data_IF_683158861193
#
_entry.id   IF_683158861193
#
_cell.length_a   1.000
_cell.length_b   1.000
_cell.length_c   1.000
_cell.angle_alpha   90.00
_cell.angle_beta   90.00
_cell.angle_gamma   90.00
#
_symmetry.space_group_name_H-M   'P 1'
#
loop_
_entity.id
_entity.type
_entity.pdbx_description
1 polymer ?
#
# COMPACT_ATOMS: atom_id res chain seq x y z
N UNK A 1 -11.24 -6.28 4.02
CA UNK A 1 -12.00 -6.47 2.86
C UNK A 1 -12.01 -5.10 2.06
N UNK A 2 -11.10 -4.61 0.73
CA UNK A 2 -11.12 -3.99 -0.39
C UNK A 2 -11.62 -4.10 -1.30
N UNK A 3 -12.72 -3.63 -1.95
CA UNK A 3 -13.21 -3.41 -3.37
C UNK A 3 -13.59 -2.10 -3.77
N UNK A 4 -12.94 -2.05 -5.09
CA UNK A 4 -12.86 -0.60 -5.77
C UNK A 4 -12.94 -1.15 -7.09
N UNK A 5 -14.61 -0.17 -7.64
CA UNK A 5 -14.97 -0.76 -8.93
C UNK A 5 -13.56 1.28 -9.90
N UNK A 6 -13.91 0.49 -11.12
CA UNK A 6 -13.63 2.36 -11.95
C UNK A 6 -14.14 3.34 -11.56
N UNK A 7 -13.68 4.38 -11.64
CA UNK A 7 -14.64 5.63 -11.02
C UNK A 7 -15.68 5.87 -11.68
N UNK A 8 -15.47 5.51 -13.30
CA UNK A 8 -15.99 6.03 -14.65
C UNK A 8 -17.37 4.38 -14.63
N UNK A 9 -18.53 5.38 -14.05
CA UNK A 9 -19.53 4.50 -14.18
C UNK A 9 -20.05 4.11 -15.42
N UNK A 10 -20.03 4.11 -16.27
CA UNK A 10 -20.48 2.95 -17.69
C UNK A 10 -19.25 1.53 -17.85
N UNK A 11 -18.20 1.26 -17.13
CA UNK A 11 -17.83 0.55 -16.41
C UNK A 11 -18.00 -0.51 -15.43
N UNK A 12 -18.23 -1.43 -15.75
CA UNK A 12 -18.69 -2.45 -14.82
C UNK A 12 -17.63 -3.55 -14.74
N UNK A 13 -16.51 -2.79 -14.29
CA UNK A 13 -15.00 -3.27 -13.87
C UNK A 13 -14.38 -2.85 -12.60
N UNK A 14 -13.98 -3.32 -12.08
CA UNK A 14 -13.44 -3.50 -10.50
C UNK A 14 -12.17 -4.37 -10.23
N UNK A 15 -11.87 -4.24 -9.18
CA UNK A 15 -10.62 -4.77 -8.07
C UNK A 15 -11.13 -5.17 -6.98
N UNK A 16 -10.44 -6.64 -6.38
CA UNK A 16 -10.41 -6.72 -4.92
C UNK A 16 -8.84 -6.99 -4.36
N UNK A 17 -8.60 -6.96 -3.48
CA UNK A 17 -7.35 -7.25 -2.93
C UNK A 17 -7.24 -8.09 -1.72
N UNK A 18 -6.98 -9.19 -2.22
CA UNK A 18 -6.62 -10.81 -1.51
C UNK A 18 -5.16 -10.12 -0.70
N UNK A 19 -5.57 -9.96 0.82
CA UNK A 19 -4.38 -9.50 1.38
C UNK A 19 -3.22 -11.03 1.74
N UNK A 20 -3.83 -11.87 2.22
CA UNK A 20 -2.60 -13.22 2.75
C UNK A 20 -2.01 -13.82 0.91
N UNK A 21 -2.79 -13.56 0.07
CA UNK A 21 -2.31 -14.19 -1.21
C UNK A 21 -1.66 -13.00 -1.97
N UNK A 22 -1.33 -12.01 -1.83
CA UNK A 22 -0.74 -10.59 -1.94
C UNK A 22 -1.06 -10.26 -3.26
N UNK A 23 -2.70 -10.49 -3.56
CA UNK A 23 -3.12 -10.52 -5.23
C UNK A 23 -4.16 -9.40 -5.48
N UNK A 24 -4.04 -9.00 -6.25
CA UNK A 24 -5.38 -8.41 -7.06
C UNK A 24 -6.03 -8.71 -8.10
N UNK A 25 -7.20 -9.22 -7.91
CA UNK A 25 -8.28 -9.31 -8.81
C UNK A 25 -9.13 -8.97 -9.43
N UNK A 26 -9.03 -8.88 -10.92
CA UNK A 26 -9.87 -8.03 -11.41
C UNK A 26 -11.24 -8.71 -11.28
N UNK A 27 -12.67 -8.27 -11.25
CA UNK A 27 -13.85 -8.63 -11.48
C UNK A 27 -14.65 -7.75 -12.70
N UNK A 28 -15.19 -7.98 -13.75
CA UNK A 28 -15.74 -7.55 -14.74
C UNK A 28 -17.45 -8.48 -14.93
N UNK A 29 -18.61 -7.50 -15.47
CA UNK A 29 -19.41 -7.80 -16.13
C UNK A 29 -18.94 -8.64 -17.96
N UNK A 30 -19.47 -9.61 -17.96
CA UNK A 30 -19.48 -10.11 -19.38
C UNK A 30 -20.43 -9.66 -20.48
N UNK A 31 -20.51 -9.80 -21.52
CA UNK A 31 -21.53 -9.66 -22.81
C UNK A 31 -22.93 -10.07 -22.64
N UNK A 32 -23.10 -11.46 -21.82
CA UNK A 32 -23.94 -12.46 -21.45
C UNK A 32 -24.73 -11.91 -19.77
N UNK A 33 -23.80 -10.62 -19.11
CA UNK A 33 -24.23 -10.48 -18.31
C UNK A 33 -24.34 -10.81 -16.44
N UNK A 34 -23.68 -12.19 -17.03
CA UNK A 34 -22.56 -12.56 -15.67
C UNK A 34 -21.32 -11.57 -15.57
N UNK A 35 -20.83 -12.49 -14.38
CA UNK A 35 -19.91 -11.59 -13.80
C UNK A 35 -18.68 -12.76 -13.98
N UNK A 36 -17.43 -12.20 -14.36
CA UNK A 36 -16.32 -12.97 -14.35
C UNK A 36 -15.25 -12.56 -13.29
N UNK A 37 -14.05 -13.33 -13.37
CA UNK A 37 -13.04 -12.59 -12.28
C UNK A 37 -11.71 -13.84 -12.40
N UNK A 38 -10.47 -12.60 -12.65
CA UNK A 38 -9.52 -13.36 -12.84
C UNK A 38 -7.93 -12.36 -11.92
N UNK A 39 -6.97 -13.14 -11.51
CA UNK A 39 -5.50 -12.83 -11.14
C UNK A 39 -4.94 -11.42 -11.79
N UNK A 40 -5.03 -9.95 -11.56
CA UNK A 40 -4.34 -9.25 -12.88
C UNK A 40 -3.21 -8.54 -12.22
N UNK A 41 -2.80 -9.00 -10.90
CA UNK A 41 -1.51 -8.68 -10.04
C UNK A 41 -1.25 -9.87 -9.44
N UNK A 42 0.39 -9.99 -8.90
CA UNK A 42 0.44 -11.09 -8.07
C UNK A 42 1.73 -10.66 -7.38
N UNK A 43 1.99 -10.31 -6.35
CA UNK A 43 2.87 -10.23 -5.41
C UNK A 43 3.34 -11.32 -5.08
N UNK A 44 5.06 -11.91 -5.78
CA UNK A 44 5.48 -12.78 -5.27
C UNK A 44 6.04 -13.00 -3.27
N UNK A 45 5.70 -13.71 -2.84
CA UNK A 45 6.36 -13.98 -1.33
C UNK A 45 7.60 -14.15 -1.40
N UNK A 46 8.62 -13.64 -0.43
CA UNK A 46 9.85 -13.71 -0.64
C UNK A 46 10.28 -14.88 0.45
N UNK A 47 10.98 -15.82 0.20
CA UNK A 47 11.63 -16.61 1.16
C UNK A 47 12.56 -15.90 1.96
N UNK A 48 12.24 -15.81 3.82
CA UNK A 48 12.88 -14.81 4.61
C UNK A 48 13.68 -16.07 5.49
N UNK A 49 14.43 -14.85 6.37
CA UNK A 49 15.39 -15.48 7.47
C UNK A 49 14.74 -14.57 8.54
N UNK A 50 15.02 -15.76 9.91
CA UNK A 50 14.65 -14.90 11.29
C UNK A 50 12.59 -14.64 11.36
N UNK A 51 12.40 -14.95 10.33
CA UNK A 51 10.48 -15.23 10.67
C UNK A 51 10.11 -16.24 11.15
N UNK A 52 8.73 -16.27 11.56
CA UNK A 52 8.32 -17.47 12.11
C UNK A 52 7.64 -18.33 10.94
N UNK A 53 7.78 -18.00 9.72
CA UNK A 53 7.44 -18.78 8.59
C UNK A 53 8.45 -18.49 7.48
N UNK A 54 8.75 -19.94 6.41
CA UNK A 54 10.02 -19.69 5.24
C UNK A 54 9.57 -18.94 4.29
N UNK A 55 8.22 -18.45 4.16
CA UNK A 55 8.17 -17.04 3.19
C UNK A 55 7.33 -16.45 4.03
N UNK A 56 7.36 -15.09 3.27
CA UNK A 56 6.55 -14.17 3.99
C UNK A 56 5.87 -13.28 2.27
N UNK A 57 4.68 -13.21 2.50
CA UNK A 57 3.69 -12.61 1.44
C UNK A 57 4.07 -11.12 1.72
N UNK A 58 3.09 -10.28 0.56
CA UNK A 58 3.11 -8.58 0.85
C UNK A 58 2.42 -8.37 1.79
N UNK A 59 1.15 -9.04 2.20
CA UNK A 59 0.21 -8.44 2.42
C UNK A 59 -0.40 -7.24 2.40
N UNK A 60 -0.85 -7.37 1.03
CA UNK A 60 -2.23 -6.13 0.48
C UNK A 60 -3.07 -5.76 1.14
N UNK A 61 -2.68 -4.43 1.95
CA UNK A 61 -4.02 -3.98 3.05
C UNK A 61 -4.85 -3.35 2.91
N UNK A 62 -4.05 -2.29 1.39
CA UNK A 62 -5.46 -1.52 1.15
C UNK A 62 -4.81 -1.31 -0.38
N UNK A 63 -5.95 -0.70 -1.02
CA UNK A 63 -5.59 -0.25 -2.21
C UNK A 63 -6.71 0.61 -3.24
N UNK A 64 -6.42 1.35 -3.95
CA UNK A 64 -7.51 2.45 -4.86
C UNK A 64 -7.01 3.18 -5.76
N UNK A 65 -7.21 3.58 -6.75
CA UNK A 65 -7.42 3.73 -7.98
C UNK A 65 -8.03 5.23 -7.99
N UNK A 66 -6.92 6.11 -8.91
CA UNK A 66 -6.99 7.68 -9.59
C UNK A 66 -8.07 7.61 -9.82
N UNK A 67 -8.36 8.78 -9.70
CA UNK A 67 -9.99 9.20 -10.49
C UNK A 67 -10.27 9.15 -12.07
N UNK A 68 -8.90 9.38 -12.96
CA UNK A 68 -9.14 9.29 -14.07
C UNK A 68 -9.08 7.65 -14.48
N UNK A 69 -9.25 6.90 -13.39
CA UNK A 69 -8.64 5.32 -14.04
C UNK A 69 -7.75 4.93 -14.95
N UNK A 70 -6.87 5.67 -14.45
CA UNK A 70 -5.15 5.48 -14.98
C UNK A 70 -4.36 4.49 -14.08
N UNK A 71 -4.58 4.92 -12.79
CA UNK A 71 -3.46 4.10 -11.75
C UNK A 71 -4.13 3.59 -10.58
N UNK A 72 -3.55 1.85 -10.24
CA UNK A 72 -4.00 1.65 -9.40
C UNK A 72 -2.94 1.73 -8.19
N UNK A 73 -3.20 2.05 -7.08
CA UNK A 73 -1.79 1.90 -6.01
C UNK A 73 -2.40 1.00 -4.66
N UNK A 74 -1.43 -0.06 -4.33
CA UNK A 74 -1.88 -0.78 -3.19
C UNK A 74 -0.56 -0.86 -2.34
N UNK A 75 -0.90 -0.68 -0.97
CA UNK A 75 0.17 -1.17 0.37
C UNK A 75 0.43 -2.23 0.88
N UNK A 76 1.77 -2.79 0.44
CA UNK A 76 2.36 -4.28 1.26
C UNK A 76 3.03 -3.87 2.38
N UNK A 77 1.75 -4.30 2.96
CA UNK A 77 2.53 -4.14 4.54
C UNK A 77 3.20 -4.98 5.33
N UNK A 78 3.49 -6.03 5.16
CA UNK A 78 4.63 -6.88 5.92
C UNK A 78 5.63 -6.51 4.90
N UNK A 79 5.95 -6.39 3.13
CA UNK A 79 6.39 -5.82 2.56
C UNK A 79 7.67 -4.92 2.91
N UNK A 80 6.65 -3.41 3.36
CA UNK A 80 6.72 -2.04 3.68
C UNK A 80 6.92 -1.30 2.24
N UNK A 81 6.34 -1.61 1.16
CA UNK A 81 6.46 -0.88 -0.09
C UNK A 81 5.31 -0.66 -0.42
N UNK A 82 4.69 0.56 -1.08
CA UNK A 82 3.94 1.29 -1.98
C UNK A 82 4.03 0.44 -3.49
N UNK A 83 3.03 0.38 -4.30
CA UNK A 83 3.44 -0.38 -5.57
C UNK A 83 2.30 1.28 -6.30
N UNK A 84 3.06 1.90 -7.79
CA UNK A 84 1.66 2.27 -8.13
C UNK A 84 2.07 1.55 -9.72
N UNK A 85 0.78 1.02 -10.13
CA UNK A 85 0.32 0.23 -11.80
C UNK A 85 -0.55 1.10 -12.62
N UNK A 86 -0.43 1.39 -13.91
CA UNK A 86 -0.84 2.16 -14.33
C UNK A 86 -1.93 0.63 -14.97
N UNK A 87 -2.69 1.23 -15.03
CA UNK A 87 -4.21 0.15 -15.55
C UNK A 87 -5.40 0.43 -16.39
N UNK A 88 -4.40 1.34 -17.85
CA UNK A 88 -5.20 1.60 -18.85
C UNK A 88 -5.89 0.48 -19.59
N UNK A 89 -5.33 -0.37 -19.30
CA UNK A 89 -5.43 -1.48 -19.95
C UNK A 89 -6.19 -2.66 -18.35
N UNK A 90 -6.93 -2.50 -17.91
CA UNK A 90 -7.12 -3.46 -16.27
C UNK A 90 -6.51 -4.75 -16.48
N UNK A 91 -6.87 -5.37 -17.46
CA UNK A 91 -6.71 -6.61 -17.66
C UNK A 91 -5.48 -6.79 -17.30
N UNK A 92 -4.01 -6.03 -17.83
CA UNK A 92 -2.67 -6.32 -18.01
C UNK A 92 -1.70 -4.87 -17.43
N UNK A 93 -2.34 -4.89 -15.74
CA UNK A 93 -1.51 -3.71 -15.12
C UNK A 93 -0.30 -3.97 -15.47
N UNK A 94 0.30 -2.61 -15.36
CA UNK A 94 2.10 -2.64 -15.44
C UNK A 94 2.70 -1.68 -14.19
N UNK A 95 3.51 -2.29 -13.49
CA UNK A 95 4.19 -1.70 -12.56
C UNK A 95 5.47 -0.38 -13.29
N UNK A 96 4.40 0.34 -12.64
CA UNK A 96 5.14 1.95 -12.77
C UNK A 96 5.94 2.57 -11.42
N UNK A 97 5.99 2.19 -10.56
CA UNK A 97 6.51 2.92 -9.63
C UNK A 97 6.46 2.11 -8.27
N UNK A 98 7.44 2.20 -7.48
CA UNK A 98 7.74 0.88 -6.11
C UNK A 98 8.58 2.03 -5.15
N UNK A 99 7.96 2.20 -3.64
CA UNK A 99 8.79 2.59 -2.77
C UNK A 99 8.56 2.02 -1.61
N UNK A 100 9.71 2.10 -1.03
CA UNK A 100 10.23 1.41 0.72
C UNK A 100 9.78 2.55 1.05
N UNK A 101 8.78 2.37 2.27
CA UNK A 101 8.13 2.94 3.53
C UNK A 101 8.39 2.09 4.65
N UNK A 102 9.55 1.54 4.88
CA UNK A 102 9.19 0.69 6.11
C UNK A 102 9.27 -1.08 6.06
N UNK A 103 8.57 -2.23 6.65
CA UNK A 103 8.16 -3.55 6.34
C UNK A 103 9.35 -3.70 7.15
N UNK A 104 9.16 -5.59 7.28
CA UNK A 104 10.27 -6.19 8.01
C UNK A 104 11.55 -7.07 7.86
N UNK A 105 11.95 -6.23 6.38
CA UNK A 105 12.78 -6.88 6.22
C UNK A 105 13.57 -5.84 5.54
N UNK A 106 13.83 -4.18 6.35
CA UNK A 106 14.54 -3.56 6.09
C UNK A 106 15.61 -3.32 6.75
N UNK A 107 16.65 -2.56 5.99
CA UNK A 107 17.88 -2.78 6.45
C UNK A 107 18.46 -2.21 7.96
N UNK A 108 18.97 -3.15 8.45
CA UNK A 108 19.18 -3.44 10.13
C UNK A 108 18.19 -4.39 11.04
N UNK A 109 16.83 -4.58 10.47
CA UNK A 109 16.09 -5.30 10.99
C UNK A 109 16.41 -6.58 11.39
N UNK A 110 16.23 -7.70 12.24
CA UNK A 110 16.85 -9.16 12.17
C UNK A 110 15.88 -9.80 11.11
N UNK A 111 14.51 -9.61 10.14
CA UNK A 111 14.82 -9.95 9.31
C UNK A 111 15.21 -9.58 8.08
N UNK A 112 15.79 -11.07 7.67
CA UNK A 112 16.50 -10.96 6.18
C UNK A 112 15.72 -11.73 4.98
N UNK A 113 15.25 -10.98 3.98
CA UNK A 113 14.51 -11.32 2.57
C UNK A 113 15.93 -12.03 2.32
N UNK A 114 15.64 -13.41 1.15
CA UNK A 114 16.34 -14.26 0.15
C UNK A 114 16.20 -14.31 -0.98
N UNK A 115 16.95 -13.62 -1.91
CA UNK A 115 16.74 -13.16 -3.43
C UNK A 115 16.58 -15.02 -3.84
N UNK A 116 16.60 -14.88 -5.25
CA UNK A 116 16.00 -16.10 -6.34
C UNK A 116 17.20 -16.91 -6.41
N UNK A 117 18.62 -16.67 -6.64
CA UNK A 117 19.78 -16.77 -6.31
C UNK A 117 20.59 -17.03 -5.17
N UNK A 118 19.81 -17.00 -3.70
CA UNK A 118 19.85 -17.11 -2.58
C UNK A 118 20.61 -16.23 -2.30
N UNK A 119 20.96 -14.49 -2.44
CA UNK A 119 21.87 -14.06 -1.59
C UNK A 119 20.57 -13.15 -0.80
N UNK A 120 20.92 -12.66 0.42
CA UNK A 120 20.77 -11.76 1.54
C UNK A 120 20.18 -10.48 0.54
N UNK A 121 19.02 -10.20 1.18
CA UNK A 121 18.59 -8.65 0.70
C UNK A 121 17.46 -7.87 1.98
N UNK A 122 17.37 -6.94 2.51
CA UNK A 122 17.09 -5.92 2.48
C UNK A 122 16.48 -4.65 2.29
N UNK A 123 15.51 -4.08 2.17
CA UNK A 123 15.29 -2.80 1.14
C UNK A 123 15.81 -1.67 2.19
N UNK A 124 16.39 -0.40 1.63
CA UNK A 124 16.69 0.36 1.97
C UNK A 124 15.35 1.54 2.11
N UNK A 125 15.55 1.59 3.50
CA UNK A 125 14.37 2.85 4.03
C UNK A 125 15.31 4.13 4.30
N UNK A 126 14.44 5.06 3.91
CA UNK A 126 15.65 6.27 4.07
C UNK A 126 14.44 7.20 5.44
N UNK A 127 15.22 7.72 6.08
CA UNK A 127 14.60 8.55 7.27
C UNK A 127 13.72 10.04 6.45
N UNK A 128 13.10 10.39 7.26
CA UNK A 128 12.20 11.62 6.61
C UNK A 128 11.95 12.09 8.39
N UNK A 129 12.83 13.85 7.96
CA UNK A 129 13.06 14.77 8.95
C UNK A 129 13.91 14.32 9.76
N UNK A 130 14.54 13.47 9.71
CA UNK A 130 15.41 12.66 11.23
C UNK A 130 14.57 11.18 11.91
N UNK A 131 13.14 11.42 11.13
CA UNK A 131 12.65 9.83 11.81
C UNK A 131 12.79 8.82 10.82
N UNK A 132 13.32 7.73 12.02
CA UNK A 132 13.28 6.50 11.19
C UNK A 132 11.78 6.06 11.10
N UNK A 133 11.19 5.32 9.69
CA UNK A 133 10.37 5.04 9.12
C UNK A 133 9.75 3.58 9.97
N UNK A 134 9.02 3.53 11.01
CA UNK A 134 8.31 2.53 11.69
C UNK A 134 7.00 1.84 11.00
N UNK A 135 7.04 0.41 11.21
CA UNK A 135 6.07 -0.02 10.74
C UNK A 135 6.30 -0.78 8.91
N UNK A 136 4.56 -1.09 8.55
CA UNK A 136 4.78 -0.97 6.89
C UNK A 136 3.31 0.21 6.69
N UNK A 137 3.60 0.33 5.16
CA UNK A 137 2.31 1.00 4.57
C UNK A 137 1.16 0.59 4.68
N UNK A 138 0.10 1.10 5.12
CA UNK A 138 -1.18 0.51 5.11
C UNK A 138 -2.14 1.52 4.94
N UNK A 139 -2.93 2.54 5.24
CA UNK A 139 -4.30 3.13 4.70
C UNK A 139 -3.64 3.87 3.49
N UNK A 140 -3.65 3.81 2.30
CA UNK A 140 -3.20 5.23 1.47
C UNK A 140 -4.36 5.97 0.94
N UNK A 141 -4.07 7.21 0.73
CA UNK A 141 -5.11 8.28 0.38
C UNK A 141 -4.79 9.41 -1.02
N UNK A 142 -5.42 9.23 -1.85
CA UNK A 142 -5.18 9.65 -3.15
C UNK A 142 -5.87 11.30 -3.24
N UNK A 143 -5.36 12.44 -3.59
CA UNK A 143 -5.59 13.37 -3.66
C UNK A 143 -6.40 13.05 -5.01
N UNK A 144 -7.40 13.85 -5.18
CA UNK A 144 -8.37 13.95 -6.68
C UNK A 144 -7.62 14.51 -7.53
N UNK A 145 -6.50 15.39 -7.68
CA UNK A 145 -5.45 15.78 -9.09
C UNK A 145 -4.48 14.71 -9.15
N UNK A 146 -4.86 13.30 -8.21
CA UNK A 146 -3.62 12.32 -8.46
C UNK A 146 -2.14 12.53 -7.74
N UNK A 147 -1.58 13.52 -7.62
CA UNK A 147 -0.08 14.14 -7.55
C UNK A 147 0.15 13.78 -5.82
N UNK A 148 -0.62 13.65 -4.78
CA UNK A 148 -0.14 13.34 -3.58
C UNK A 148 -0.93 12.15 -3.09
N UNK A 149 -0.03 11.35 -3.09
CA UNK A 149 -0.77 9.74 -1.82
C UNK A 149 0.01 9.99 -0.34
N UNK A 150 -1.34 9.94 0.61
CA UNK A 150 -0.67 9.69 1.42
C UNK A 150 -0.87 8.35 2.22
N UNK A 151 0.07 7.92 3.39
CA UNK A 151 0.02 7.02 3.87
C UNK A 151 0.09 6.93 5.66
N UNK A 152 -0.69 6.14 5.99
CA UNK A 152 -0.10 5.64 7.72
C UNK A 152 0.19 4.38 7.42
N UNK A 153 0.66 3.76 9.18
CA UNK A 153 1.26 2.19 8.95
C UNK A 153 0.19 1.38 10.10
N UNK A 154 -0.70 1.70 10.91
CA UNK A 154 -1.55 1.11 11.54
C UNK A 154 -2.26 0.47 11.06
N UNK A 155 -2.32 -1.30 10.78
CA UNK A 155 -3.06 -2.42 10.33
C UNK A 155 -4.69 -2.50 11.34
N UNK A 156 -4.38 -2.84 12.75
CA UNK A 156 -4.89 -3.66 13.64
C UNK A 156 -4.53 -3.75 14.92
N UNK A 157 -4.45 -3.49 16.18
CA UNK A 157 -3.41 -2.90 17.42
C UNK A 157 -2.89 -4.41 17.73
N UNK A 158 -3.74 -5.52 17.63
CA UNK A 158 -2.44 -7.09 17.51
C UNK A 158 -2.20 -7.65 16.91
N UNK A 159 -2.50 -7.04 15.60
CA UNK A 159 -1.40 -7.13 14.97
C UNK A 159 0.00 -6.40 14.81
N UNK A 160 -0.40 -5.34 14.52
CA UNK A 160 1.20 -3.96 14.69
C UNK A 160 1.79 -4.48 15.88
N UNK A 161 1.19 -5.14 17.23
CA UNK A 161 1.73 -5.10 18.11
C UNK A 161 2.31 -7.03 18.06
N UNK A 162 2.05 -7.63 16.91
CA UNK A 162 2.63 -8.51 16.69
C UNK A 162 4.11 -8.56 15.91
N UNK A 163 3.86 -7.99 14.85
CA UNK A 163 4.73 -7.59 13.49
C UNK A 163 5.30 -6.51 13.57
N UNK A 164 5.14 -5.39 14.38
CA UNK A 164 5.87 -3.96 14.08
C UNK A 164 5.48 -3.47 16.16
N UNK A 165 5.86 -4.44 16.93
CA UNK A 165 6.27 -3.70 18.03
C UNK A 165 5.69 -2.39 18.56
N UNK A 166 7.31 -1.79 17.72
CA UNK A 166 7.20 -0.54 17.84
C UNK A 166 6.59 0.81 17.45
N UNK A 167 5.37 0.52 17.13
CA UNK A 167 3.73 1.25 16.96
C UNK A 167 3.40 1.33 18.05
N UNK A 168 3.31 0.08 18.88
CA UNK A 168 2.65 0.14 20.22
C UNK A 168 3.10 1.09 21.24
N UNK A 169 4.34 1.27 21.05
CA UNK A 169 5.29 2.04 22.27
C UNK A 169 5.94 3.53 21.61
N UNK A 170 5.46 3.65 20.59
CA UNK A 170 6.02 4.70 19.76
C UNK A 170 4.74 5.74 18.79
N UNK A 171 3.89 4.81 18.39
CA UNK A 171 2.50 5.27 17.96
C UNK A 171 2.84 4.74 16.05
N UNK A 172 1.92 5.38 15.58
CA UNK A 172 2.44 5.62 14.35
C UNK A 172 2.45 6.60 13.27
N UNK A 173 2.70 6.99 12.31
CA UNK A 173 2.66 8.29 11.57
C UNK A 173 1.95 8.18 9.94
N UNK A 174 2.79 9.59 9.58
CA UNK A 174 1.99 9.67 8.51
C UNK A 174 3.08 9.95 7.27
N UNK A 175 2.97 9.75 6.30
CA UNK A 175 3.93 10.34 5.01
C UNK A 175 2.94 10.85 3.74
N UNK A 176 3.74 11.83 3.34
CA UNK A 176 3.22 11.95 2.00
C UNK A 176 4.17 11.75 0.83
N UNK A 177 3.67 10.88 -0.29
CA UNK A 177 4.43 10.46 -1.62
C UNK A 177 3.89 11.37 -2.64
N UNK A 178 4.75 11.80 -3.41
CA UNK A 178 5.24 12.99 -4.59
C UNK A 178 4.70 11.56 -5.86
N UNK A 179 3.32 12.05 -6.13
CA UNK A 179 3.03 10.77 -7.86
C UNK A 179 3.73 11.53 -8.66
N UNK A 180 4.01 11.04 -9.73
CA UNK A 180 3.91 11.28 -11.21
C UNK A 180 2.59 10.60 -11.84
N UNK A 181 1.57 11.71 -12.31
CA UNK A 181 0.29 11.15 -12.58
C UNK A 181 0.20 10.98 -14.19
N UNK A 182 1.43 11.49 -14.89
CA UNK A 182 0.98 11.59 -16.35
C UNK A 182 2.04 9.90 -16.40
N UNK A 183 3.27 9.99 -16.16
CA UNK A 183 4.43 9.02 -16.67
C UNK A 183 4.19 7.46 -15.64
N UNK A 184 3.94 8.18 -14.69
CA UNK A 184 3.85 7.02 -13.12
C UNK A 184 5.16 7.13 -12.94
N UNK A 185 5.49 6.75 -11.19
CA UNK A 185 6.79 7.00 -10.65
C UNK A 185 5.76 7.92 -9.49
N UNK A 186 6.57 7.46 -8.15
CA UNK A 186 6.74 7.59 -6.74
C UNK A 186 7.99 7.90 -6.16
N UNK A 187 7.95 9.32 -5.17
CA UNK A 187 9.13 9.67 -4.23
C UNK A 187 8.26 10.55 -2.86
N UNK A 188 8.85 9.50 -1.87
CA UNK A 188 8.95 10.32 -1.06
C UNK A 188 9.38 11.83 -0.35
N UNK A 189 8.12 12.52 -0.07
CA UNK A 189 7.95 13.61 0.09
C UNK A 189 8.83 14.12 1.48
N UNK A 190 10.35 14.36 1.31
CA UNK A 190 11.45 15.05 2.90
C UNK A 190 10.85 15.77 3.99
N UNK A 191 9.82 16.56 2.98
CA UNK A 191 9.26 18.17 4.23
C UNK A 191 7.86 17.44 4.72
N UNK A 192 7.51 16.44 4.57
CA UNK A 192 6.01 16.14 5.19
C UNK A 192 6.61 14.54 6.20
N UNK A 193 5.98 15.01 7.30
CA UNK A 193 5.78 13.87 8.21
C UNK A 193 5.10 13.87 9.42
N UNK A 194 4.02 13.54 9.74
CA UNK A 194 3.20 13.44 10.95
C UNK A 194 3.43 12.72 11.52
N UNK A 195 4.07 12.83 13.37
CA UNK A 195 4.32 12.28 14.16
C UNK A 195 3.21 11.72 15.17
N UNK A 196 2.56 10.54 15.27
CA UNK A 196 1.55 10.52 16.06
C UNK A 196 2.26 9.91 17.57
N UNK A 197 3.42 9.66 17.78
CA UNK A 197 4.13 9.26 19.24
C UNK A 197 3.50 10.15 20.40
N UNK A 198 3.92 11.77 19.82
CA UNK A 198 3.18 12.69 21.44
C UNK A 198 1.88 13.15 21.52
N UNK A 199 0.71 12.23 21.10
CA UNK A 199 -0.60 12.76 20.79
C UNK A 199 -0.91 12.49 22.99
N UNK A 200 -1.60 13.21 23.44
CA UNK A 200 -2.19 13.87 24.49
C UNK A 200 -2.43 12.86 25.57
N UNK A 201 -3.00 11.40 24.95
CA UNK A 201 -3.22 10.17 25.82
C UNK A 201 -1.95 9.40 25.38
N UNK A 202 -1.07 9.39 25.12
CA UNK A 202 -0.03 8.51 24.26
C UNK A 202 0.01 8.23 23.00
N UNK A 203 0.98 7.31 22.56
CA UNK A 203 0.95 7.18 21.16
C UNK A 203 -0.19 6.24 20.42
N UNK A 204 -0.71 6.97 19.52
CA UNK A 204 -1.36 6.82 18.37
C UNK A 204 -1.70 6.15 17.64
N UNK A 205 -2.54 5.26 17.18
CA UNK A 205 -2.52 4.12 16.34
C UNK A 205 -3.63 5.11 15.06
N UNK A 206 -2.88 5.70 13.70
CA UNK A 206 -3.24 6.09 12.59
C UNK A 206 -3.76 5.22 11.56
N UNK A 207 -5.17 5.18 11.08
CA UNK A 207 -5.37 4.39 10.10
C UNK A 207 -6.30 4.96 8.55
N UNK A 208 -7.49 5.26 8.94
CA UNK A 208 -7.71 5.96 7.56
C UNK A 208 -8.31 7.46 7.48
N UNK A 209 -7.58 7.54 6.92
CA UNK A 209 -7.61 9.58 6.32
C UNK A 209 -8.67 9.88 4.99
N UNK A 210 -9.51 11.11 6.01
CA UNK A 210 -10.29 11.31 4.57
C UNK A 210 -9.90 12.83 4.61
N UNK A 211 -10.33 12.95 3.24
CA UNK A 211 -10.12 14.58 2.46
C UNK A 211 -10.87 15.51 2.90
N UNK A 212 -10.67 16.73 3.42
CA UNK A 212 -12.04 17.28 3.35
C UNK A 212 -12.41 17.88 1.66
N UNK A 213 -13.47 17.56 1.39
CA UNK A 213 -14.44 17.95 0.37
C UNK A 213 -14.38 16.86 -0.69
N UNK A 214 -14.25 15.31 -0.46
CA UNK A 214 -14.00 14.28 -0.66
C UNK A 214 -13.27 13.24 -1.05
N UNK A 215 -12.30 12.39 -1.74
CA UNK A 215 -11.43 11.40 -2.08
C UNK A 215 -12.01 10.28 -3.09
N UNK A 216 -10.68 9.56 -3.38
CA UNK A 216 -11.10 8.33 -4.67
C UNK A 216 -11.54 7.14 -3.94
N UNK A 217 -11.68 7.25 -2.63
CA UNK A 217 -12.46 6.10 -1.82
C UNK A 217 -13.87 6.80 -1.22
N UNK A 218 -14.06 7.88 -1.30
CA UNK A 218 -15.10 8.18 -0.62
C UNK A 218 -16.43 8.53 -1.32
N UNK A 219 -16.37 9.22 -2.51
CA UNK A 219 -17.40 9.32 -3.68
C UNK A 219 -17.38 8.65 -4.63
N UNK A 220 -18.96 8.47 -5.25
CA UNK A 220 -19.38 7.76 -6.09
C UNK A 220 -19.75 8.68 -7.02
N UNK A 221 -19.44 8.65 -8.12
CA UNK A 221 -19.76 9.87 -9.42
C UNK A 221 -21.03 8.93 -9.96
N UNK A 222 -22.20 9.50 -10.28
CA UNK A 222 -23.41 9.36 -10.96
C UNK A 222 -23.27 9.90 -12.44
#
# INVERSE_FOLDING_TARGET
MQIRFLHDPSKDIGFVGCALASTMVRFSKTQDGSWNHEVAISVKSLKVQNWILPEMPGLITDFLISLDDRFLYFSNWLHGDIRQYNIEDPKNPVLTGQIWVGGLFRKGSPVVAVTDDGQPYQSDVPEVQGHRLRGGPQMIQLSLDGKRLYVTNSLFSAWDCQFYPELKEKGSHMLQIDVNSEKGGMAINPNFFVDFEAEPDGPALAHEMRYPGGDCTSDIWI
#
